data_IF_442310674995
#
_entry.id   IF_442310674995
#
_cell.length_a   1.000
_cell.length_b   1.000
_cell.length_c   1.000
_cell.angle_alpha   90.00
_cell.angle_beta   90.00
_cell.angle_gamma   90.00
#
_symmetry.space_group_name_H-M   'P 1'
#
loop_
_entity.id
_entity.type
_entity.pdbx_description
1 polymer ?
#
# COMPACT_ATOMS: atom_id res chain seq x y z
N UNK A 1 -22.50 -0.73 -2.56
CA UNK A 1 -21.72 0.58 -3.04
C UNK A 1 -19.79 0.56 -2.00
N UNK A 2 -19.08 1.39 -2.83
CA UNK A 2 -17.48 1.32 -2.39
C UNK A 2 -17.41 2.76 -2.04
N UNK A 3 -16.44 2.60 -0.70
CA UNK A 3 -16.51 4.46 -0.17
C UNK A 3 -14.82 4.04 -0.07
N UNK A 4 -14.48 5.36 -0.07
CA UNK A 4 -13.17 5.52 0.46
C UNK A 4 -12.56 6.32 1.21
N UNK A 5 -11.71 6.45 2.41
CA UNK A 5 -12.04 7.47 3.51
C UNK A 5 -9.93 6.58 3.95
N UNK A 6 -9.83 8.02 3.93
CA UNK A 6 -8.59 8.95 4.51
C UNK A 6 -8.61 8.77 6.39
N UNK A 7 -7.67 7.33 6.73
CA UNK A 7 -8.06 7.36 8.36
C UNK A 7 -7.09 7.71 8.85
N UNK A 8 -7.08 8.88 10.31
CA UNK A 8 -6.81 9.25 11.10
C UNK A 8 -5.87 8.38 12.32
N UNK A 9 -5.52 8.26 13.17
CA UNK A 9 -4.28 7.35 14.05
C UNK A 9 -5.89 7.14 15.12
N UNK A 10 -6.81 8.26 15.57
CA UNK A 10 -7.29 7.52 16.30
C UNK A 10 -8.61 5.91 15.53
N UNK A 11 -8.97 6.73 14.81
CA UNK A 11 -9.65 5.58 13.19
C UNK A 11 -9.07 4.58 13.15
N UNK A 12 -8.11 4.24 12.58
CA UNK A 12 -7.21 3.62 12.21
C UNK A 12 -6.67 2.32 13.64
N UNK A 13 -6.79 2.91 14.65
CA UNK A 13 -6.50 2.24 15.72
C UNK A 13 -8.00 1.39 16.07
N UNK A 14 -9.19 1.83 15.79
CA UNK A 14 -10.36 1.09 16.18
C UNK A 14 -10.60 0.10 15.57
N UNK A 15 -9.82 0.45 14.20
CA UNK A 15 -10.21 -0.85 12.73
C UNK A 15 -8.73 -1.53 12.56
N UNK A 16 -8.26 -1.96 13.50
CA UNK A 16 -6.83 -2.31 13.48
C UNK A 16 -7.41 -4.26 13.15
N UNK A 17 -8.16 -4.61 14.31
CA UNK A 17 -8.70 -6.33 13.51
C UNK A 17 -9.23 -6.55 12.36
N UNK A 18 -9.76 -5.35 11.75
CA UNK A 18 -10.05 -5.48 10.48
C UNK A 18 -9.55 -5.36 9.40
N UNK A 19 -8.46 -4.42 9.75
CA UNK A 19 -7.45 -4.03 8.97
C UNK A 19 -6.30 -5.71 9.55
N UNK A 20 -6.32 -6.20 10.23
CA UNK A 20 -5.44 -7.19 10.03
C UNK A 20 -6.30 -8.32 9.14
N UNK A 21 -7.32 -8.37 9.41
CA UNK A 21 -8.11 -9.44 8.32
C UNK A 21 -7.87 -8.92 6.87
N UNK A 22 -7.89 -8.01 6.81
CA UNK A 22 -7.39 -7.73 5.00
C UNK A 22 -5.96 -8.35 4.93
N UNK A 23 -4.92 -7.55 5.75
CA UNK A 23 -3.86 -8.02 5.83
C UNK A 23 -3.80 -10.16 5.33
N UNK A 24 -4.55 -10.53 6.57
CA UNK A 24 -4.04 -12.17 6.92
C UNK A 24 -4.31 -12.61 5.73
N UNK A 25 -5.83 -12.09 4.81
CA UNK A 25 -6.30 -12.16 3.86
C UNK A 25 -5.43 -12.17 2.74
N UNK A 26 -4.65 -11.34 2.59
CA UNK A 26 -3.62 -11.22 0.93
C UNK A 26 -2.76 -12.34 1.58
N UNK A 27 -1.78 -12.15 2.24
CA UNK A 27 -0.70 -13.35 2.66
C UNK A 27 -1.08 -14.46 2.72
N UNK A 28 -2.32 -14.82 3.01
CA UNK A 28 -3.14 -16.08 2.94
C UNK A 28 -2.97 -16.80 1.16
N UNK A 29 -3.14 -15.67 0.64
CA UNK A 29 -3.18 -15.90 -1.41
C UNK A 29 -1.74 -15.37 -1.74
N UNK A 30 -0.70 -15.74 -0.73
CA UNK A 30 1.09 -15.68 -1.11
C UNK A 30 1.16 -13.93 -1.50
N UNK A 31 0.50 -13.17 -1.49
CA UNK A 31 0.95 -11.67 -1.18
C UNK A 31 2.53 -11.17 -0.45
N UNK A 32 3.06 -10.63 -1.45
CA UNK A 32 4.84 -10.33 -1.01
C UNK A 32 4.31 -8.89 -0.31
N UNK A 33 4.27 -8.79 0.54
CA UNK A 33 3.90 -7.71 1.80
C UNK A 33 4.48 -7.35 2.97
N UNK A 34 6.01 -8.27 3.18
CA UNK A 34 6.50 -7.93 3.94
C UNK A 34 6.58 -8.96 5.02
N UNK A 35 5.12 -10.39 4.59
CA UNK A 35 4.96 -10.86 5.97
C UNK A 35 5.60 -12.39 5.21
N UNK A 36 6.08 -13.38 5.91
CA UNK A 36 6.69 -14.88 5.52
C UNK A 36 5.23 -15.74 5.84
N UNK A 37 4.92 -15.52 7.29
CA UNK A 37 3.94 -16.39 8.33
C UNK A 37 2.41 -15.65 8.72
N UNK A 38 1.52 -16.51 8.16
CA UNK A 38 0.40 -16.10 9.17
C UNK A 38 0.08 -15.80 10.56
N UNK A 39 0.97 -14.91 11.23
CA UNK A 39 0.89 -14.43 12.77
C UNK A 39 0.05 -13.29 12.95
N UNK A 40 -1.50 -13.56 14.12
CA UNK A 40 -1.58 -12.38 13.99
C UNK A 40 -1.30 -11.51 14.87
N UNK A 41 -0.50 -11.58 15.55
CA UNK A 41 0.77 -10.99 16.90
C UNK A 41 1.50 -10.05 15.74
N UNK A 42 1.98 -10.40 14.61
CA UNK A 42 2.86 -10.17 13.86
C UNK A 42 1.72 -8.45 13.27
N UNK A 43 0.81 -9.10 12.50
CA UNK A 43 -0.25 -8.13 12.33
C UNK A 43 -0.89 -7.00 12.78
N UNK A 44 -1.29 -7.38 14.24
CA UNK A 44 -1.79 -6.24 15.25
C UNK A 44 -0.32 -5.63 15.74
N UNK A 45 0.60 -5.61 15.82
CA UNK A 45 2.05 -5.01 16.22
C UNK A 45 2.38 -4.07 14.59
N UNK A 46 2.08 -4.69 13.42
CA UNK A 46 2.52 -4.05 12.06
C UNK A 46 1.37 -2.46 12.20
N UNK A 47 -0.14 -3.00 12.27
CA UNK A 47 -1.00 -2.05 12.12
C UNK A 47 -0.65 -0.89 13.35
N UNK A 48 -0.26 -1.52 14.80
CA UNK A 48 0.07 -0.25 15.74
C UNK A 48 1.22 0.42 15.09
N UNK A 49 1.97 0.23 14.70
CA UNK A 49 3.34 0.74 14.30
C UNK A 49 2.67 1.78 13.36
N UNK A 50 1.89 1.06 12.60
CA UNK A 50 1.05 2.21 11.40
C UNK A 50 0.05 3.57 12.01
N UNK A 51 -0.35 3.08 13.06
CA UNK A 51 -1.02 4.13 13.79
C UNK A 51 -0.48 4.96 14.06
N UNK A 52 0.96 4.95 15.31
CA UNK A 52 2.26 5.62 15.49
C UNK A 52 2.64 6.82 14.70
N UNK A 53 2.71 6.11 13.12
CA UNK A 53 3.42 6.56 12.24
C UNK A 53 2.30 8.11 11.64
N UNK A 54 0.93 7.39 11.82
CA UNK A 54 -0.53 8.40 11.64
C UNK A 54 -0.19 9.53 12.28
N UNK A 55 0.15 9.24 13.56
CA UNK A 55 -0.01 10.09 14.42
C UNK A 55 0.90 11.28 14.35
N UNK A 56 2.13 10.90 14.01
CA UNK A 56 2.90 11.53 13.86
C UNK A 56 3.46 12.39 12.16
N UNK A 57 2.13 12.28 10.92
CA UNK A 57 2.19 12.55 10.08
C UNK A 57 3.21 11.92 8.85
N UNK A 58 3.98 10.77 9.25
CA UNK A 58 5.08 9.84 8.65
C UNK A 58 4.19 8.56 7.47
N UNK A 59 2.92 9.01 7.49
CA UNK A 59 2.66 7.72 7.19
C UNK A 59 0.86 8.61 6.58
N UNK A 60 0.08 8.72 5.41
CA UNK A 60 -1.33 8.40 5.76
C UNK A 60 -1.56 7.31 4.92
N UNK A 61 -2.90 6.91 5.81
CA UNK A 61 -3.72 5.26 5.01
C UNK A 61 -5.32 5.91 4.19
N UNK A 62 -5.74 5.38 3.29
CA UNK A 62 -6.72 5.38 2.61
C UNK A 62 -6.93 3.64 2.73
N UNK A 63 -8.25 3.57 2.91
CA UNK A 63 -8.93 2.39 2.90
C UNK A 63 -10.35 2.94 1.83
N UNK A 64 -10.35 1.60 1.07
CA UNK A 64 -11.99 0.96 0.49
C UNK A 64 -12.42 0.28 1.39
N UNK A 65 -14.10 0.94 1.51
CA UNK A 65 -15.23 0.18 2.20
C UNK A 65 -15.97 -0.23 1.41
N UNK A 66 -16.86 -2.03 1.79
CA UNK A 66 -17.61 -2.49 1.00
C UNK A 66 -18.29 -2.33 2.38
N UNK A 67 -19.98 -1.88 2.38
CA UNK A 67 -21.09 -2.29 3.34
C UNK A 67 -20.45 -1.80 4.68
N UNK A 68 -19.49 -0.30 4.50
CA UNK A 68 -19.11 -0.07 5.66
C UNK A 68 -17.90 -1.04 6.32
N UNK A 69 -17.61 -2.02 5.66
CA UNK A 69 -16.34 -2.98 6.80
C UNK A 69 -14.89 -2.52 5.17
N UNK A 70 -13.76 -2.73 5.89
CA UNK A 70 -12.65 -2.01 5.00
C UNK A 70 -12.12 -3.33 4.43
N UNK A 71 -12.10 -3.34 3.14
CA UNK A 71 -12.25 -4.07 2.32
C UNK A 71 -10.86 -3.81 1.50
N UNK A 72 -10.17 -3.31 1.65
CA UNK A 72 -8.34 -2.42 1.12
C UNK A 72 -7.98 -1.55 1.54
N UNK A 73 -6.55 -1.34 1.62
CA UNK A 73 -5.79 -0.10 1.71
C UNK A 73 -4.87 0.22 0.72
N UNK A 74 -4.28 1.46 0.76
CA UNK A 74 -3.00 1.66 0.27
C UNK A 74 -2.50 2.82 1.26
N UNK A 75 -1.48 3.28 1.36
CA UNK A 75 -0.81 4.08 1.97
C UNK A 75 0.74 4.99 1.33
N UNK A 76 0.80 6.07 1.62
CA UNK A 76 1.64 7.04 1.67
C UNK A 76 2.32 7.06 2.65
N UNK A 77 3.75 6.55 2.21
CA UNK A 77 5.03 6.87 3.31
C UNK A 77 5.63 8.40 2.85
N UNK A 78 5.71 8.72 3.99
CA UNK A 78 5.91 10.56 3.86
C UNK A 78 7.59 10.64 4.83
N UNK A 79 7.58 10.05 5.70
CA UNK A 79 9.21 10.15 6.43
C UNK A 79 10.27 10.23 5.43
N UNK A 80 10.84 11.34 4.77
CA UNK A 80 11.89 11.25 4.10
C UNK A 80 12.84 11.95 4.17
N UNK A 81 14.04 12.20 3.76
CA UNK A 81 15.52 12.88 4.17
C UNK A 81 15.47 14.05 3.61
N UNK A 82 15.61 15.24 3.99
CA UNK A 82 15.70 16.33 3.59
C UNK A 82 15.59 16.76 2.08
N UNK A 83 16.60 16.39 1.54
CA UNK A 83 17.07 16.00 0.06
C UNK A 83 15.81 15.28 -0.81
N UNK A 84 15.13 14.85 -0.21
CA UNK A 84 13.94 13.62 -0.65
C UNK A 84 12.27 13.91 -0.07
N UNK A 85 12.37 15.35 0.45
CA UNK A 85 11.17 15.74 0.77
C UNK A 85 9.74 15.76 -0.26
N UNK A 86 10.09 16.07 -1.15
CA UNK A 86 9.68 16.29 -2.58
C UNK A 86 9.12 14.85 -3.08
N UNK A 87 9.75 13.60 -2.79
CA UNK A 87 8.75 11.82 -2.58
C UNK A 87 8.32 11.77 -2.10
N UNK A 88 7.61 10.58 -2.39
CA UNK A 88 6.51 10.10 -1.28
C UNK A 88 6.29 8.25 -1.54
N UNK A 89 6.51 7.59 -1.00
CA UNK A 89 6.27 6.03 -1.35
C UNK A 89 4.77 4.99 -1.01
N UNK A 90 4.25 4.95 -1.87
CA UNK A 90 2.99 4.35 -2.12
C UNK A 90 3.41 2.63 -1.57
N UNK A 91 2.73 2.41 -0.68
CA UNK A 91 2.96 0.70 -0.05
C UNK A 91 1.83 0.40 0.47
N UNK A 92 1.71 -0.81 0.63
CA UNK A 92 0.75 -1.84 1.08
C UNK A 92 -0.75 -1.59 0.63
N UNK A 93 -0.98 -1.36 -0.80
CA UNK A 93 -1.84 -1.79 -1.63
C UNK A 93 -2.31 -3.14 -1.47
N UNK A 94 -3.78 -3.05 -0.57
CA UNK A 94 -3.78 -4.47 -0.78
C UNK A 94 -5.43 -4.87 -0.65
N UNK A 95 -6.00 -5.45 -1.70
CA UNK A 95 -7.10 -5.66 -1.24
C UNK A 95 -7.74 -7.50 -1.05
N UNK A 96 -8.68 -7.34 -0.02
CA UNK A 96 -9.34 -8.62 0.42
C UNK A 96 -9.51 -9.18 -0.81
N UNK A 97 -9.34 -10.66 -0.77
CA UNK A 97 -9.28 -11.76 -1.42
C UNK A 97 -10.84 -11.56 -1.88
N UNK A 98 -11.94 -11.41 -1.42
CA UNK A 98 -13.06 -11.87 -1.45
C UNK A 98 -13.85 -10.59 -2.24
N UNK A 99 -13.09 -9.40 -2.23
CA UNK A 99 -13.06 -7.91 -2.62
C UNK A 99 -12.46 -7.77 -4.30
N UNK A 100 -11.97 -8.33 -4.73
CA UNK A 100 -10.98 -8.42 -5.66
C UNK A 100 -11.84 -8.37 -6.80
N UNK A 101 -11.17 -7.68 -8.06
CA UNK A 101 -11.70 -7.90 -9.74
C UNK A 101 -12.72 -6.45 -9.21
N UNK A 102 -12.82 -6.10 -8.60
CA UNK A 102 -14.10 -4.58 -8.87
C UNK A 102 -13.48 -3.34 -8.58
N UNK A 103 -12.42 -2.85 -9.10
CA UNK A 103 -11.33 -2.07 -9.29
C UNK A 103 -10.95 -1.30 -8.04
N UNK A 104 -11.29 -1.62 -6.75
CA UNK A 104 -10.78 -1.16 -5.78
C UNK A 104 -9.26 -0.83 -5.80
N UNK A 105 -8.40 -1.68 -6.18
CA UNK A 105 -6.97 -1.28 -6.41
C UNK A 105 -6.53 0.02 -7.00
N UNK A 106 -7.06 0.01 -8.30
CA UNK A 106 -7.30 1.17 -9.52
C UNK A 106 -8.08 2.07 -8.92
N UNK A 107 -9.20 2.48 -8.05
CA UNK A 107 -9.54 3.90 -7.32
C UNK A 107 -8.27 4.19 -6.07
N UNK A 108 -7.91 3.30 -5.02
CA UNK A 108 -6.78 3.41 -4.23
C UNK A 108 -5.61 4.16 -4.57
N UNK A 109 -5.24 3.69 -5.73
CA UNK A 109 -3.81 4.16 -6.20
C UNK A 109 -3.97 5.62 -7.06
N UNK A 110 -5.30 5.87 -7.56
CA UNK A 110 -5.58 6.82 -8.15
C UNK A 110 -5.92 8.54 -6.98
N UNK A 111 -6.30 7.63 -6.30
CA UNK A 111 -6.84 8.69 -4.95
C UNK A 111 -5.54 8.79 -3.99
N UNK A 112 -4.52 7.87 -3.65
CA UNK A 112 -3.08 7.91 -3.44
C UNK A 112 -2.47 9.27 -4.37
N UNK A 113 -2.26 8.51 -5.75
CA UNK A 113 -1.66 9.94 -6.31
C UNK A 113 -2.34 11.42 -5.98
N UNK A 114 -3.65 11.90 -6.36
CA UNK A 114 -3.95 12.78 -6.02
C UNK A 114 -3.48 13.47 -4.51
N UNK A 115 -3.47 12.72 -3.36
CA UNK A 115 -2.96 12.90 -2.38
C UNK A 115 -1.69 13.17 -2.08
N UNK A 116 -1.15 12.31 -2.99
CA UNK A 116 0.40 12.84 -2.81
C UNK A 116 0.69 14.21 -3.66
N UNK A 117 0.10 14.50 -4.87
CA UNK A 117 -0.34 15.98 -5.47
C UNK A 117 -0.32 16.95 -4.35
N UNK A 118 -1.10 16.76 -3.55
CA UNK A 118 -1.48 17.73 -2.43
C UNK A 118 -1.01 18.16 -1.34
N UNK A 119 -0.08 17.39 -1.02
CA UNK A 119 0.87 17.57 -0.21
C UNK A 119 2.29 17.73 -0.82
N UNK A 120 1.94 17.99 -1.92
CA UNK A 120 3.38 18.99 -2.13
C UNK A 120 4.08 18.03 -2.82
N UNK A 121 3.77 16.65 -2.72
CA UNK A 121 4.75 15.23 -3.79
C UNK A 121 4.92 15.32 -4.70
N UNK A 122 6.24 15.02 -5.46
CA UNK A 122 6.49 15.45 -7.04
C UNK A 122 6.87 13.89 -8.02
N UNK A 123 7.46 13.40 -6.78
CA UNK A 123 7.97 12.02 -7.56
C UNK A 123 7.15 11.13 -6.35
N UNK A 124 6.61 9.82 -7.03
CA UNK A 124 6.22 8.65 -6.41
C UNK A 124 7.34 7.19 -7.09
N UNK A 125 7.65 6.44 -5.46
CA UNK A 125 8.36 5.75 -5.83
C UNK A 125 7.29 4.43 -5.12
N UNK A 126 7.71 3.34 -5.71
CA UNK A 126 7.37 1.93 -5.11
C UNK A 126 8.02 0.54 -5.54
N UNK A 127 8.26 -0.11 -4.94
CA UNK A 127 8.57 -1.75 -5.32
C UNK A 127 7.27 -2.72 -5.22
N UNK A 128 7.61 -3.77 -6.22
CA UNK A 128 6.49 -5.27 -5.98
C UNK A 128 7.14 -6.45 -6.77
N UNK A 129 6.83 -7.20 -5.98
CA UNK A 129 7.35 -8.62 -6.45
C UNK A 129 7.16 -8.38 -8.33
N UNK A 130 8.62 -8.94 -8.62
CA UNK A 130 8.35 -8.73 -10.40
C UNK A 130 7.55 -10.07 -10.97
N UNK A 131 7.09 -9.77 -11.84
CA UNK A 131 5.80 -10.58 -12.16
C UNK A 131 4.27 -10.58 -11.71
N UNK A 132 4.33 -9.86 -10.37
CA UNK A 132 2.55 -9.91 -9.97
C UNK A 132 1.74 -8.80 -11.47
N UNK A 133 0.38 -9.50 -10.66
CA UNK A 133 -0.67 -8.74 -11.24
C UNK A 133 -0.29 -7.62 -11.08
N UNK A 134 -0.30 -6.69 -9.48
CA UNK A 134 0.16 -5.58 -9.35
C UNK A 134 1.48 -4.77 -9.99
N UNK A 135 2.14 -5.48 -10.93
CA UNK A 135 3.01 -4.69 -11.41
C UNK A 135 2.82 -4.52 -12.84
N UNK A 136 1.40 -5.31 -13.27
CA UNK A 136 0.50 -4.84 -14.33
C UNK A 136 -0.18 -3.90 -14.21
N UNK A 137 -1.16 -3.90 -12.89
CA UNK A 137 -1.84 -2.29 -12.79
C UNK A 137 -1.56 -1.26 -12.68
N UNK A 138 0.10 -1.09 -12.18
CA UNK A 138 0.47 0.04 -11.87
C UNK A 138 1.41 0.09 -13.46
N UNK A 139 1.74 -0.50 -13.85
CA UNK A 139 2.13 -0.15 -16.03
C UNK A 139 0.86 0.42 -16.29
N UNK A 140 -0.44 0.26 -16.00
CA UNK A 140 -1.62 0.36 -17.03
C UNK A 140 -2.24 2.13 -16.04
N UNK A 141 -1.33 2.39 -15.05
CA UNK A 141 -1.44 3.85 -14.43
C UNK A 141 -0.49 4.55 -14.57
N UNK A 142 0.52 4.25 -15.77
CA UNK A 142 1.29 5.01 -16.00
C UNK A 142 3.08 5.13 -15.15
N UNK A 143 2.86 4.02 -14.49
CA UNK A 143 4.21 3.83 -13.53
C UNK A 143 5.11 3.09 -14.60
N UNK A 144 6.49 3.48 -14.16
CA UNK A 144 7.43 3.24 -14.94
C UNK A 144 8.40 2.43 -14.53
N UNK A 145 9.34 1.23 -14.77
CA UNK A 145 10.25 0.18 -14.33
C UNK A 145 11.20 1.04 -14.14
N UNK A 146 12.54 1.42 -13.48
CA UNK A 146 13.15 2.12 -12.57
C UNK A 146 14.42 1.04 -12.93
N UNK A 147 14.31 -0.27 -12.16
CA UNK A 147 14.67 -1.63 -12.62
C UNK A 147 14.68 -2.61 -12.05
N UNK A 148 14.88 -4.07 -11.43
CA UNK A 148 14.67 -4.70 -10.86
C UNK A 148 15.69 -5.53 -9.62
N UNK A 149 15.71 -5.66 -8.77
CA UNK A 149 16.62 -6.75 -7.58
C UNK A 149 16.13 -7.83 -7.23
N UNK A 150 16.96 -8.58 -7.51
CA UNK A 150 16.71 -10.31 -7.66
C UNK A 150 17.18 -10.42 -5.92
N UNK A 151 16.80 -11.80 -5.83
CA UNK A 151 16.63 -12.17 -4.28
C UNK A 151 16.35 -11.33 -3.19
N UNK A 152 15.23 -10.48 -3.11
CA UNK A 152 14.78 -9.13 -2.41
C UNK A 152 13.94 -9.47 -1.42
N UNK A 153 13.11 -10.39 -1.57
CA UNK A 153 12.40 -10.80 -0.31
C UNK A 153 12.07 -12.17 -0.48
N UNK A 154 11.65 -12.53 0.89
CA UNK A 154 11.15 -14.42 0.85
C UNK A 154 10.16 -14.32 0.52
N UNK A 155 9.32 -15.70 0.02
CA UNK A 155 7.63 -15.42 -0.61
C UNK A 155 7.33 -16.43 0.64
N UNK A 156 6.16 -16.36 0.95
CA UNK A 156 5.45 -17.12 1.74
C UNK A 156 5.57 -18.76 1.78
N UNK A 157 5.98 -19.25 0.43
CA UNK A 157 6.69 -20.61 -0.35
C UNK A 157 7.63 -20.84 0.07
N UNK A 158 8.40 -19.51 0.57
CA UNK A 158 10.12 -19.86 0.96
C UNK A 158 11.01 -19.73 -0.11
N UNK A 159 10.66 -19.13 -1.45
CA UNK A 159 11.11 -19.23 -2.56
C UNK A 159 11.89 -17.59 -2.51
N UNK A 160 13.00 -17.35 -2.77
CA UNK A 160 13.21 -15.65 -2.82
C UNK A 160 13.22 -15.08 -4.53
N UNK A 161 12.37 -14.30 -4.27
CA UNK A 161 11.93 -13.40 -5.26
C UNK A 161 12.67 -11.73 -5.58
N UNK A 162 12.56 -11.57 -6.36
CA UNK A 162 12.53 -10.14 -7.23
C UNK A 162 11.79 -9.00 -7.06
N UNK A 163 12.56 -7.85 -6.51
CA UNK A 163 11.51 -6.71 -6.76
C UNK A 163 11.65 -6.15 -8.33
N UNK A 164 10.43 -5.46 -8.84
CA UNK A 164 11.03 -4.51 -9.23
C UNK A 164 10.14 -3.19 -8.94
N UNK A 165 11.21 -2.17 -9.18
CA UNK A 165 11.22 -0.49 -8.45
C UNK A 165 10.36 -0.03 -9.48
N UNK A 166 9.45 0.99 -9.25
CA UNK A 166 8.75 1.78 -10.09
C UNK A 166 8.86 2.88 -9.61
N UNK A 167 8.29 4.26 -10.45
CA UNK A 167 8.27 5.62 -10.16
C UNK A 167 7.29 5.59 -11.13
N UNK A 168 6.79 7.25 -10.90
CA UNK A 168 6.21 8.01 -11.27
C UNK A 168 6.04 9.30 -10.83
N UNK A 169 6.05 9.94 -12.20
CA UNK A 169 5.57 11.87 -11.14
C UNK A 169 4.53 12.12 -11.70
N UNK A 170 3.57 12.22 -10.65
CA UNK A 170 2.05 12.89 -10.70
C UNK A 170 2.27 13.87 -11.59
N UNK A 171 0.75 13.93 -12.49
CA UNK A 171 0.42 15.44 -13.14
C UNK A 171 -0.18 16.08 -12.09
N UNK A 172 0.47 17.68 -12.08
CA UNK A 172 -0.14 18.46 -11.67
C UNK A 172 -2.00 18.56 -11.43
N UNK A 173 -2.35 18.83 -10.35
CA UNK A 173 -3.85 19.12 -10.54
C UNK A 173 -4.07 20.53 -10.86
N UNK A 174 -4.65 21.11 -11.66
CA UNK A 174 -4.99 21.87 -11.88
C UNK A 174 -5.59 22.60 -11.49
#
# INVERSE_FOLDING_TARGET
>A
MISYQWLDAAQARQEIAVLSDVLDGCVAEGASIGFVDRDPQQFNRFWLDVVMSLACGDKQLLVARREGRIVGTVMLGLAMPANGAHRAEVCKLLVHPQARRSGIARALMQQAEVRAVELGRSLLVLDTRSGDVAEMLYGSLGWQVAGQIPDYARSTAGVMDATTVMFKIPEKVA
#
